data_IF_017184671746
#
_entry.id   IF_017184671746
#
_cell.length_a   1.000
_cell.length_b   1.000
_cell.length_c   1.000
_cell.angle_alpha   90.00
_cell.angle_beta   90.00
_cell.angle_gamma   90.00
#
_symmetry.space_group_name_H-M   'P 1'
#
loop_
_entity.id
_entity.type
_entity.pdbx_description
1 polymer ?
#
# COMPACT_ATOMS: atom_id res chain seq x y z
N UNK A 1 -11.62 -1.24 -56.84
CA UNK A 1 -12.01 -2.64 -56.88
C UNK A 1 -11.18 -3.26 -55.64
N UNK A 2 -11.62 -4.13 -55.05
CA UNK A 2 -10.49 -5.27 -54.12
C UNK A 2 -10.94 -6.83 -54.89
N UNK A 3 -9.40 -6.93 -55.01
CA UNK A 3 -9.46 -8.23 -56.06
C UNK A 3 -9.80 -9.69 -55.36
N UNK A 4 -9.56 -10.71 -55.97
CA UNK A 4 -10.23 -12.38 -55.66
C UNK A 4 -9.93 -12.56 -54.38
N UNK A 5 -9.10 -12.25 -53.65
CA UNK A 5 -8.89 -12.97 -51.78
C UNK A 5 -8.71 -11.35 -50.95
N UNK A 6 -9.24 -11.46 -49.88
CA UNK A 6 -8.45 -10.53 -48.86
C UNK A 6 -8.45 -11.66 -47.48
N UNK A 7 -7.87 -11.44 -46.56
CA UNK A 7 -7.67 -11.34 -45.50
C UNK A 7 -7.57 -10.27 -44.23
N UNK A 8 -8.18 -9.76 -43.26
CA UNK A 8 -8.59 -9.14 -42.42
C UNK A 8 -8.11 -10.04 -41.12
N UNK A 9 -7.19 -8.70 -40.51
CA UNK A 9 -6.71 -9.13 -38.74
C UNK A 9 -7.22 -8.45 -38.08
N UNK A 10 -7.49 -8.50 -36.43
CA UNK A 10 -7.75 -7.09 -35.84
C UNK A 10 -7.66 -8.00 -34.58
N UNK A 11 -7.00 -7.38 -33.65
CA UNK A 11 -7.50 -7.52 -31.74
C UNK A 11 -8.82 -8.22 -31.76
N UNK A 12 -9.28 -8.72 -31.22
CA UNK A 12 -10.53 -9.67 -30.66
C UNK A 12 -11.21 -9.20 -29.70
N UNK A 13 -10.44 -8.02 -29.25
CA UNK A 13 -11.09 -7.20 -27.73
C UNK A 13 -10.75 -5.36 -27.53
N UNK A 14 -11.90 -4.57 -27.42
CA UNK A 14 -11.50 -3.70 -27.40
C UNK A 14 -10.90 -2.85 -26.33
N UNK A 15 -9.94 -1.69 -26.52
CA UNK A 15 -8.65 -1.47 -26.48
C UNK A 15 -9.14 -0.43 -25.70
N UNK A 16 -8.76 0.05 -24.55
CA UNK A 16 -9.48 1.23 -23.54
C UNK A 16 -8.07 2.18 -23.95
N UNK A 17 -8.34 3.64 -23.90
CA UNK A 17 -7.15 4.60 -24.20
C UNK A 17 -7.10 5.51 -23.10
N UNK A 18 -6.11 5.73 -22.25
CA UNK A 18 -5.99 6.30 -21.00
C UNK A 18 -4.95 7.30 -21.10
N UNK A 19 -5.15 9.01 -20.48
CA UNK A 19 -4.27 9.89 -20.14
C UNK A 19 -4.70 11.11 -21.18
N UNK A 20 -4.21 12.27 -20.74
CA UNK A 20 -4.74 13.67 -21.10
C UNK A 20 -4.40 13.54 -22.76
N UNK A 21 -3.75 13.24 -23.62
CA UNK A 21 -3.76 12.92 -24.86
C UNK A 21 -4.00 11.40 -25.73
N UNK A 22 -4.51 10.94 -24.84
CA UNK A 22 -5.65 9.86 -25.22
C UNK A 22 -6.75 9.97 -26.56
N UNK A 23 -7.37 10.97 -26.50
CA UNK A 23 -8.49 11.20 -27.68
C UNK A 23 -7.89 11.59 -29.07
N UNK A 24 -6.44 12.13 -28.75
CA UNK A 24 -5.58 12.60 -30.31
C UNK A 24 -5.22 11.75 -30.62
N UNK A 25 -4.16 10.59 -29.98
CA UNK A 25 -3.67 9.54 -30.58
C UNK A 25 -4.41 8.44 -30.81
N UNK A 26 -4.79 7.88 -30.23
CA UNK A 26 -5.75 6.42 -29.90
C UNK A 26 -6.46 5.95 -30.22
N UNK A 27 -7.49 6.87 -31.52
CA UNK A 27 -8.24 6.31 -32.42
C UNK A 27 -7.16 5.59 -33.89
N UNK A 28 -6.15 6.55 -33.87
CA UNK A 28 -5.10 5.66 -35.27
C UNK A 28 -4.55 4.04 -34.76
N UNK A 29 -4.69 4.38 -33.46
CA UNK A 29 -3.96 3.27 -33.02
C UNK A 29 -5.14 2.18 -33.01
N UNK A 30 -6.74 2.50 -32.69
CA UNK A 30 -7.49 1.34 -33.08
C UNK A 30 -7.75 0.83 -34.41
N UNK A 31 -7.26 2.00 -35.46
CA UNK A 31 -7.52 1.43 -36.81
C UNK A 31 -6.48 0.62 -36.89
N UNK A 32 -5.27 1.40 -36.86
CA UNK A 32 -3.79 0.14 -37.31
C UNK A 32 -4.11 -1.51 -36.52
N UNK A 33 -4.89 -1.49 -35.12
CA UNK A 33 -4.84 -2.76 -34.40
C UNK A 33 -6.16 -3.53 -35.17
N UNK A 34 -6.75 -3.12 -35.84
CA UNK A 34 -8.38 -3.50 -36.50
C UNK A 34 -9.32 -3.62 -34.88
N UNK A 35 -9.66 -3.04 -34.18
CA UNK A 35 -10.34 -3.36 -32.99
C UNK A 35 -10.92 -1.55 -32.37
N UNK A 36 -11.65 -1.71 -31.97
CA UNK A 36 -12.63 -1.20 -30.82
C UNK A 36 -11.71 -0.17 -30.39
N UNK A 37 -11.39 0.96 -30.05
CA UNK A 37 -11.05 1.68 -29.20
C UNK A 37 -11.94 2.75 -28.52
N UNK A 38 -11.95 2.70 -27.26
CA UNK A 38 -12.74 3.15 -26.16
C UNK A 38 -12.27 4.42 -25.69
N UNK A 39 -12.51 5.42 -25.66
CA UNK A 39 -12.45 6.55 -25.05
C UNK A 39 -12.78 7.36 -24.51
N UNK A 40 -12.70 6.99 -22.72
CA UNK A 40 -13.92 7.99 -22.13
C UNK A 40 -13.38 9.29 -21.94
N UNK A 41 -14.71 9.90 -21.50
CA UNK A 41 -14.64 11.22 -21.61
C UNK A 41 -13.63 12.02 -20.78
N UNK A 42 -13.17 11.06 -19.15
CA UNK A 42 -12.84 11.68 -18.82
C UNK A 42 -10.91 11.22 -18.81
N UNK A 43 -10.83 10.55 -20.08
CA UNK A 43 -9.71 9.61 -19.78
C UNK A 43 -8.09 10.71 -19.78
N UNK A 44 -8.22 11.71 -19.73
CA UNK A 44 -7.40 12.70 -18.63
C UNK A 44 -7.04 12.79 -17.48
N UNK A 45 -8.28 12.31 -17.03
CA UNK A 45 -8.03 11.98 -15.47
C UNK A 45 -7.85 11.02 -14.89
N UNK A 46 -7.66 10.03 -15.90
CA UNK A 46 -7.56 8.34 -15.30
C UNK A 46 -6.84 8.02 -14.25
N UNK A 47 -5.55 8.36 -14.28
CA UNK A 47 -4.90 8.60 -13.21
C UNK A 47 -5.28 9.12 -11.35
N UNK A 48 -6.08 10.62 -11.97
CA UNK A 48 -7.30 11.05 -10.57
C UNK A 48 -7.66 9.98 -9.71
N UNK A 49 -8.88 9.28 -10.94
CA UNK A 49 -9.79 8.24 -10.67
C UNK A 49 -9.50 7.35 -10.30
N UNK A 50 -8.33 6.57 -10.46
CA UNK A 50 -7.19 5.40 -9.90
C UNK A 50 -6.98 5.94 -8.33
N UNK A 51 -6.51 7.68 -8.28
CA UNK A 51 -6.18 7.53 -7.18
C UNK A 51 -7.14 7.96 -6.24
N UNK A 52 -8.79 8.21 -6.62
CA UNK A 52 -9.99 8.57 -5.42
C UNK A 52 -10.51 6.74 -5.51
N UNK A 53 -10.29 6.43 -6.30
CA UNK A 53 -10.87 4.74 -5.93
C UNK A 53 -9.95 3.51 -5.51
N UNK A 54 -8.78 4.27 -4.97
CA UNK A 54 -7.53 3.71 -4.09
C UNK A 54 -7.73 3.28 -2.82
N UNK A 55 -7.40 2.46 -2.53
CA UNK A 55 -7.19 2.18 -0.91
C UNK A 55 -6.19 2.84 -0.52
N UNK A 56 -6.48 3.52 0.56
CA UNK A 56 -5.73 4.67 1.49
C UNK A 56 -5.18 3.73 2.69
N UNK A 57 -3.34 3.84 2.73
CA UNK A 57 -2.92 2.79 3.71
C UNK A 57 -2.25 4.16 4.38
N UNK A 58 -1.88 3.78 6.05
CA UNK A 58 -1.92 4.51 6.94
C UNK A 58 -0.32 3.47 7.93
N UNK A 59 0.90 3.86 8.15
CA UNK A 59 1.95 3.34 8.46
C UNK A 59 2.17 3.62 10.12
N UNK A 60 2.72 3.29 10.43
CA UNK A 60 2.96 3.60 12.09
C UNK A 60 3.89 2.74 12.37
N UNK A 61 5.39 2.99 12.90
CA UNK A 61 6.55 2.22 13.14
C UNK A 61 7.39 2.35 14.09
N UNK A 62 7.86 1.22 14.95
CA UNK A 62 9.02 2.39 16.10
C UNK A 62 9.70 1.10 16.42
N UNK A 63 10.56 1.22 17.69
CA UNK A 63 11.73 0.38 17.87
C UNK A 63 11.73 -0.38 18.91
N UNK A 64 12.32 -1.12 19.28
CA UNK A 64 12.75 -2.41 20.28
C UNK A 64 13.73 -2.42 20.30
N UNK A 65 14.40 -2.08 21.42
CA UNK A 65 15.99 -2.09 21.58
C UNK A 65 16.40 -3.12 22.61
N UNK A 66 17.62 -3.89 22.98
CA UNK A 66 17.63 -4.40 24.05
C UNK A 66 18.94 -3.88 24.61
N UNK A 67 19.59 -2.35 25.67
CA UNK A 67 20.09 -1.99 26.19
C UNK A 67 20.42 -2.70 27.30
N UNK A 68 20.22 -3.45 28.23
CA UNK A 68 21.29 -5.02 29.17
C UNK A 68 20.29 -6.47 28.71
N UNK A 69 20.95 -7.08 29.03
CA UNK A 69 19.84 -8.50 28.92
C UNK A 69 18.94 -8.45 29.97
N UNK A 70 17.81 -8.83 29.56
CA UNK A 70 16.30 -8.85 30.66
C UNK A 70 15.38 -7.40 29.60
N UNK A 71 16.10 -6.26 29.48
CA UNK A 71 15.57 -5.56 29.58
C UNK A 71 14.92 -5.14 27.87
N UNK A 72 14.02 -4.26 27.81
CA UNK A 72 13.25 -4.20 26.34
C UNK A 72 12.98 -2.54 26.69
N UNK A 73 13.46 -2.14 25.61
CA UNK A 73 13.11 -0.28 25.50
C UNK A 73 12.41 -0.54 24.51
N UNK A 74 11.34 -0.17 24.46
CA UNK A 74 10.67 0.89 23.48
C UNK A 74 10.80 2.06 23.28
N UNK A 75 11.27 2.18 22.10
CA UNK A 75 11.37 3.76 21.47
C UNK A 75 10.19 4.36 20.80
N UNK A 76 8.81 4.75 21.25
CA UNK A 76 7.32 5.21 20.68
C UNK A 76 7.64 6.59 21.89
N UNK A 77 6.86 7.65 20.70
CA UNK A 77 6.36 9.06 21.78
C UNK A 77 7.51 9.75 22.29
N UNK A 78 7.29 10.52 23.22
CA UNK A 78 8.04 11.41 23.67
C UNK A 78 9.30 10.91 24.98
N UNK A 79 9.18 9.84 25.39
CA UNK A 79 10.41 9.24 26.24
C UNK A 79 9.53 7.77 25.89
N UNK A 80 10.97 7.31 25.94
CA UNK A 80 11.56 5.54 25.80
C UNK A 80 10.38 5.13 27.01
N UNK A 81 10.04 3.59 27.07
CA UNK A 81 9.46 2.61 27.79
C UNK A 81 10.10 1.49 28.05
N UNK A 82 10.51 1.14 29.42
CA UNK A 82 11.54 -0.23 29.31
C UNK A 82 10.79 -1.19 29.88
N UNK A 83 10.39 -2.61 29.51
CA UNK A 83 10.11 -3.85 29.90
C UNK A 83 10.93 -5.20 29.94
N UNK A 84 10.39 -5.76 31.30
CA UNK A 84 11.14 -6.50 31.56
C UNK A 84 10.82 -7.95 30.38
N UNK A 85 10.37 -8.00 29.42
CA UNK A 85 10.19 -9.02 28.84
C UNK A 85 10.10 -8.73 27.57
N UNK A 86 10.26 -9.31 26.47
CA UNK A 86 10.20 -8.91 24.95
C UNK A 86 8.65 -9.27 24.41
N UNK A 87 7.88 -9.96 24.91
CA UNK A 87 6.61 -9.99 23.94
C UNK A 87 5.63 -8.79 25.15
N UNK A 88 5.97 -8.74 26.09
CA UNK A 88 5.59 -7.36 26.71
C UNK A 88 5.73 -6.02 26.09
N UNK A 89 6.79 -6.23 25.66
CA UNK A 89 7.69 -4.83 24.89
C UNK A 89 6.67 -4.30 23.26
N UNK A 90 6.90 -6.09 22.89
CA UNK A 90 6.53 -5.92 21.40
C UNK A 90 4.60 -5.73 21.09
N UNK A 91 3.68 -6.43 22.32
CA UNK A 91 2.41 -6.23 22.61
C UNK A 91 2.34 -5.05 23.21
N UNK A 92 2.40 -4.30 23.75
CA UNK A 92 2.54 -2.65 24.02
C UNK A 92 2.79 -2.33 23.11
N UNK A 93 3.90 -2.34 22.05
CA UNK A 93 4.03 -1.46 20.88
C UNK A 93 3.38 -1.47 19.70
N UNK A 94 2.44 -2.60 19.59
CA UNK A 94 1.88 -3.15 18.34
C UNK A 94 0.53 -2.50 18.89
N UNK A 95 -0.41 -2.72 20.14
CA UNK A 95 -1.41 -1.87 20.58
C UNK A 95 -1.07 -0.34 20.08
N UNK A 96 -0.04 0.30 20.89
CA UNK A 96 0.11 1.66 20.53
C UNK A 96 0.26 2.34 19.07
N UNK A 97 0.89 1.13 18.19
CA UNK A 97 0.99 1.83 16.55
C UNK A 97 -0.13 1.34 15.93
N UNK A 98 -1.06 0.47 16.66
CA UNK A 98 -2.47 0.35 16.10
C UNK A 98 -3.36 1.03 16.12
N UNK A 99 -3.23 1.76 17.60
CA UNK A 99 -4.42 2.89 17.71
C UNK A 99 -3.96 3.94 17.56
N UNK A 100 -2.79 4.65 16.80
CA UNK A 100 -2.49 5.38 16.44
C UNK A 100 -2.14 5.18 14.47
N UNK A 101 -2.09 4.27 14.02
CA UNK A 101 -2.77 4.00 12.83
C UNK A 101 -3.74 3.72 12.46
N UNK A 102 -5.09 3.27 13.57
CA UNK A 102 -6.09 3.61 13.18
C UNK A 102 -7.00 4.92 13.19
N UNK A 103 -6.49 6.09 14.37
CA UNK A 103 -6.86 6.78 14.58
C UNK A 103 -6.23 7.95 13.14
N UNK A 104 -5.25 7.77 12.74
CA UNK A 104 -4.60 8.56 11.38
C UNK A 104 -5.50 8.20 10.34
N UNK A 105 -5.67 7.30 9.70
CA UNK A 105 -6.78 6.30 9.24
C UNK A 105 -8.19 7.00 9.30
N UNK A 106 -9.00 6.86 10.46
CA UNK A 106 -10.05 7.55 10.72
C UNK A 106 -10.59 8.91 10.40
N UNK A 107 -9.18 9.59 10.92
CA UNK A 107 -8.87 11.06 11.12
C UNK A 107 -8.55 11.35 9.80
N UNK A 108 -8.32 10.81 8.43
CA UNK A 108 -8.23 11.04 7.42
C UNK A 108 -9.98 10.59 6.03
N UNK A 109 -10.72 10.21 7.27
CA UNK A 109 -11.85 9.36 6.46
C UNK A 109 -11.56 8.30 5.81
N UNK A 110 -11.32 7.37 6.38
CA UNK A 110 -11.43 6.07 6.07
C UNK A 110 -12.30 5.37 6.27
N UNK A 111 -12.97 4.56 5.80
CA UNK A 111 -13.89 3.50 5.86
C UNK A 111 -13.41 1.77 5.81
N UNK A 112 -14.08 0.72 6.42
CA UNK A 112 -13.77 -0.68 6.05
C UNK A 112 -12.13 -1.08 6.18
N UNK A 113 -11.31 0.07 7.70
CA UNK A 113 -10.06 0.04 7.91
C UNK A 113 -9.62 -1.39 8.41
N UNK A 114 -8.88 -2.54 7.41
CA UNK A 114 -8.10 -3.22 7.98
C UNK A 114 -6.70 -3.28 8.42
N UNK A 115 -6.17 -3.28 9.95
CA UNK A 115 -4.88 -3.55 10.26
C UNK A 115 -4.15 -4.64 10.07
N UNK A 116 -2.71 -4.37 9.69
CA UNK A 116 -1.82 -5.08 9.17
C UNK A 116 -0.79 -5.23 10.11
N UNK A 117 0.06 -6.22 10.92
CA UNK A 117 0.82 -5.88 11.95
C UNK A 117 1.95 -6.86 11.04
N UNK A 118 3.66 -6.42 11.07
CA UNK A 118 4.67 -6.66 10.33
C UNK A 118 5.39 -6.29 11.60
N UNK A 119 6.31 -7.78 11.97
CA UNK A 119 7.05 -7.52 13.05
C UNK A 119 9.25 -7.94 12.42
N UNK A 120 9.97 -7.14 12.28
CA UNK A 120 11.01 -7.60 12.19
C UNK A 120 12.03 -7.69 13.29
N UNK A 121 12.53 -8.55 13.51
CA UNK A 121 13.29 -8.62 15.38
C UNK A 121 14.48 -9.55 14.40
N UNK A 122 15.19 -8.54 14.99
CA UNK A 122 16.76 -9.25 14.75
C UNK A 122 17.47 -9.99 15.89
N UNK A 123 17.73 -10.74 15.58
CA UNK A 123 18.68 -12.04 16.75
C UNK A 123 19.82 -12.32 16.50
N UNK A 124 20.86 -12.19 17.08
CA UNK A 124 22.44 -12.58 16.97
C UNK A 124 22.95 -14.17 17.76
N UNK A 125 23.57 -14.44 17.18
CA UNK A 125 24.35 -15.48 18.52
C UNK A 125 25.41 -15.61 18.95
N UNK A 126 25.80 -15.28 20.06
CA UNK A 126 26.88 -14.98 20.91
C UNK A 126 26.85 -16.28 21.48
N UNK A 127 28.37 -17.03 22.03
CA UNK A 127 28.50 -17.90 22.50
C UNK A 127 27.24 -19.11 23.06
N UNK A 128 26.61 -19.43 21.58
CA UNK A 128 25.66 -20.01 21.37
C UNK A 128 24.35 -20.06 21.93
N UNK A 129 24.12 -18.46 22.21
CA UNK A 129 22.72 -18.28 23.05
C UNK A 129 22.43 -17.12 21.87
N UNK A 130 20.98 -17.22 21.53
CA UNK A 130 20.19 -16.39 20.89
C UNK A 130 20.16 -14.99 21.90
N UNK A 131 20.40 -13.78 21.22
CA UNK A 131 20.76 -12.53 22.00
C UNK A 131 19.92 -11.48 20.90
N UNK A 132 18.60 -11.00 21.63
CA UNK A 132 17.91 -9.91 21.19
C UNK A 132 18.72 -8.42 20.52
N UNK A 133 18.79 -8.36 19.65
CA UNK A 133 19.89 -7.24 18.91
C UNK A 133 19.12 -5.71 18.82
N UNK A 134 17.64 -5.57 18.05
CA UNK A 134 16.65 -4.74 17.64
C UNK A 134 15.33 -5.62 17.25
N UNK A 135 14.26 -5.07 17.24
CA UNK A 135 12.88 -5.09 16.82
C UNK A 135 12.38 -4.25 16.22
N UNK A 136 11.91 -4.29 15.00
CA UNK A 136 11.13 -2.86 14.55
C UNK A 136 9.46 -3.62 14.64
N UNK A 137 8.63 -2.94 14.75
CA UNK A 137 7.62 -3.07 14.74
C UNK A 137 6.28 -2.28 13.77
N UNK A 138 5.64 -2.68 12.52
CA UNK A 138 5.03 -1.72 11.94
C UNK A 138 3.37 -2.37 11.34
N UNK A 139 3.01 -1.23 12.31
CA UNK A 139 1.18 -1.63 11.90
C UNK A 139 1.00 -0.73 10.56
N UNK A 140 -0.16 -1.38 9.54
CA UNK A 140 -0.75 -0.81 8.72
C UNK A 140 -2.41 -0.59 8.44
N UNK A 141 -3.04 0.48 8.46
CA UNK A 141 -4.20 0.67 8.36
C UNK A 141 -4.68 1.03 6.98
N UNK A 142 -5.13 0.18 6.62
CA UNK A 142 -5.60 -0.07 5.26
C UNK A 142 -7.40 0.20 4.93
N UNK A 143 -7.83 1.54 4.28
CA UNK A 143 -8.99 1.25 4.24
C UNK A 143 -9.68 1.64 2.88
N UNK A 144 -10.56 2.39 2.46
CA UNK A 144 -11.41 3.11 1.21
C UNK A 144 -11.66 4.23 1.76
N UNK A 145 -11.33 5.30 1.04
CA UNK A 145 -11.53 6.74 1.32
C UNK A 145 -13.06 6.89 1.27
N UNK A 146 -13.57 8.09 2.44
CA UNK A 146 -15.01 8.01 1.94
C UNK A 146 -15.36 9.54 1.14
N UNK A 147 -15.44 9.39 -0.20
CA UNK A 147 -16.36 10.29 -1.30
C UNK A 147 -17.32 11.05 -0.75
N UNK A 148 -16.80 12.12 -0.23
CA UNK A 148 -17.67 13.66 -0.16
C UNK A 148 -18.66 13.74 -1.36
N UNK A 149 -19.54 13.32 -1.60
CA UNK A 149 -20.44 14.43 -2.60
C UNK A 149 -20.72 15.82 -2.01
#
# INVERSE_FOLDING_TARGET
HRGLLKIDMGVNVPVIGLGASAPTYYPAVGDALGCQMILPEHAGVANAIGAVVGRVTFRASATITCPSEGQFRVHHGAAPVDFPNQAAAIEYLTHALGEQALHDAKSAGAEDIQLVTKQDIRKSTVESREVFVEGTITVEATGRPRIAH
#
